data_IF_566389091236
#
_entry.id   IF_566389091236
#
_cell.length_a   1.000
_cell.length_b   1.000
_cell.length_c   1.000
_cell.angle_alpha   90.00
_cell.angle_beta   90.00
_cell.angle_gamma   90.00
#
_symmetry.space_group_name_H-M   'P 1'
#
loop_
_entity.id
_entity.type
_entity.pdbx_description
1 polymer ?
#
# COMPACT_ATOMS: atom_id res chain seq x y z
N UNK A 1 -38.16 8.51 51.48
CA UNK A 1 -36.96 8.74 51.47
C UNK A 1 -36.77 8.25 50.79
N UNK A 2 -36.42 8.69 49.13
CA UNK A 2 -36.30 7.60 47.72
C UNK A 2 -34.77 8.44 47.77
N UNK A 3 -33.55 7.80 47.52
CA UNK A 3 -32.37 8.37 47.28
C UNK A 3 -32.16 8.25 45.71
N UNK A 4 -32.44 8.99 45.21
CA UNK A 4 -32.21 9.06 43.47
C UNK A 4 -30.75 8.77 42.71
N UNK A 5 -30.15 7.65 42.55
CA UNK A 5 -28.79 7.16 41.66
C UNK A 5 -28.78 8.66 40.67
N UNK A 6 -27.88 9.19 40.77
CA UNK A 6 -27.62 10.01 40.06
C UNK A 6 -26.64 9.23 38.74
N UNK A 7 -27.07 8.76 37.47
CA UNK A 7 -26.58 8.41 36.47
C UNK A 7 -25.52 9.13 36.07
N UNK A 8 -24.05 9.43 36.24
CA UNK A 8 -22.69 10.24 35.91
C UNK A 8 -22.78 9.45 34.50
N UNK A 9 -22.73 11.14 33.73
CA UNK A 9 -22.88 11.01 31.94
C UNK A 9 -20.92 10.38 31.85
N UNK A 10 -20.86 9.89 30.71
CA UNK A 10 -19.81 9.23 30.80
C UNK A 10 -19.01 10.12 30.01
N UNK A 11 -17.05 10.09 30.37
CA UNK A 11 -16.71 11.49 30.47
C UNK A 11 -16.42 11.91 28.92
N UNK A 12 -17.33 12.76 28.16
CA UNK A 12 -16.80 13.00 26.88
C UNK A 12 -15.92 14.15 26.98
N UNK A 13 -14.58 13.91 26.08
CA UNK A 13 -13.88 14.76 25.25
C UNK A 13 -12.04 14.62 25.39
N UNK A 14 -11.67 14.20 26.29
CA UNK A 14 -10.31 14.19 26.57
C UNK A 14 -9.45 13.22 25.35
N UNK A 15 -10.21 12.62 24.56
CA UNK A 15 -9.75 11.47 23.39
C UNK A 15 -10.06 12.03 21.89
N UNK A 16 -10.72 12.84 21.51
CA UNK A 16 -10.78 13.16 20.24
C UNK A 16 -9.97 14.21 19.83
N UNK A 17 -8.73 14.76 20.13
CA UNK A 17 -7.66 15.92 19.74
C UNK A 17 -6.57 14.73 19.91
N UNK A 18 -6.55 13.87 20.69
CA UNK A 18 -5.19 12.72 20.44
C UNK A 18 -5.36 12.24 19.10
N UNK A 19 -6.62 11.46 18.89
CA UNK A 19 -7.21 10.32 17.80
C UNK A 19 -6.77 11.48 16.69
N UNK A 20 -7.37 12.93 16.52
CA UNK A 20 -7.56 13.03 15.50
C UNK A 20 -6.01 13.69 14.81
N UNK A 21 -5.23 13.91 16.00
CA UNK A 21 -3.49 14.24 16.09
C UNK A 21 -3.04 12.86 15.36
N UNK A 22 -3.34 11.58 15.96
CA UNK A 22 -2.80 10.46 15.90
C UNK A 22 -3.12 10.00 13.92
N UNK A 23 -3.96 10.52 13.48
CA UNK A 23 -4.60 10.45 12.55
C UNK A 23 -3.52 11.02 11.30
N UNK A 24 -3.81 12.38 11.39
CA UNK A 24 -2.44 13.69 10.60
C UNK A 24 -1.42 13.19 10.76
N UNK A 25 -0.56 12.94 11.79
CA UNK A 25 1.04 12.90 11.97
C UNK A 25 1.11 11.10 11.17
N UNK A 26 0.21 10.05 10.98
CA UNK A 26 0.00 8.87 10.30
C UNK A 26 0.15 9.19 8.77
N UNK A 27 -0.77 10.23 8.61
CA UNK A 27 -1.09 10.74 7.20
C UNK A 27 -0.09 11.31 6.65
N UNK A 28 0.54 12.15 7.38
CA UNK A 28 2.10 12.87 7.20
C UNK A 28 3.25 12.10 6.87
N UNK A 29 3.05 11.02 7.57
CA UNK A 29 4.35 10.41 7.34
C UNK A 29 4.03 8.90 5.87
N UNK A 30 2.62 8.75 5.25
CA UNK A 30 2.41 8.18 4.11
C UNK A 30 2.62 9.42 3.15
N UNK A 31 2.14 10.12 3.25
CA UNK A 31 2.88 11.73 2.36
C UNK A 31 4.41 11.18 2.44
N UNK A 32 4.94 11.70 3.41
CA UNK A 32 6.85 11.99 3.32
C UNK A 32 7.28 10.61 2.33
N UNK A 33 6.55 9.19 2.97
CA UNK A 33 6.97 8.17 1.83
C UNK A 33 6.67 8.47 0.44
N UNK A 34 5.62 9.19 0.16
CA UNK A 34 5.02 8.98 -1.60
C UNK A 34 6.08 9.84 -1.90
N UNK A 35 6.47 10.92 -1.18
CA UNK A 35 7.51 11.86 -1.48
C UNK A 35 8.87 11.09 -2.20
N UNK A 36 9.27 10.52 -1.04
CA UNK A 36 10.61 10.03 -1.34
C UNK A 36 10.96 8.54 -2.41
N UNK A 37 9.68 7.97 -2.62
CA UNK A 37 9.01 6.84 -3.51
C UNK A 37 9.26 7.72 -5.05
N UNK A 38 8.48 8.80 -4.64
CA UNK A 38 8.82 9.41 -6.45
C UNK A 38 9.68 10.11 -6.24
N UNK A 39 10.33 10.99 -5.54
CA UNK A 39 11.75 11.02 -5.97
C UNK A 39 12.92 10.31 -6.74
N UNK A 40 12.63 9.47 -5.92
CA UNK A 40 13.62 7.66 -6.68
C UNK A 40 12.82 7.77 -8.09
N UNK A 41 11.86 7.18 -7.93
CA UNK A 41 10.90 6.57 -9.21
C UNK A 41 10.63 7.81 -10.66
N UNK A 42 11.06 9.06 -10.27
CA UNK A 42 10.95 10.32 -11.18
C UNK A 42 12.24 10.75 -11.75
N UNK A 43 13.49 10.51 -10.83
CA UNK A 43 14.90 11.15 -11.26
C UNK A 43 15.78 9.96 -11.67
N UNK A 44 14.93 8.55 -11.94
CA UNK A 44 16.00 7.32 -12.44
C UNK A 44 16.77 8.09 -13.60
N UNK A 45 16.12 8.28 -15.02
CA UNK A 45 17.55 8.95 -16.18
C UNK A 45 18.05 9.92 -15.54
N UNK A 46 17.52 11.32 -14.77
CA UNK A 46 18.48 11.73 -14.92
C UNK A 46 19.71 11.86 -13.95
N UNK A 47 19.30 10.41 -12.58
CA UNK A 47 20.53 10.20 -11.74
C UNK A 47 21.23 9.23 -12.39
N UNK A 48 20.81 8.55 -13.46
CA UNK A 48 21.90 7.84 -14.17
C UNK A 48 22.88 8.25 -15.48
N UNK A 49 22.36 9.47 -16.05
CA UNK A 49 23.38 10.59 -16.56
C UNK A 49 23.96 11.11 -15.68
N UNK A 50 24.04 11.05 -14.87
CA UNK A 50 24.31 12.25 -13.75
C UNK A 50 25.83 11.43 -13.19
N UNK A 51 25.60 10.84 -12.60
CA UNK A 51 26.02 8.90 -12.50
C UNK A 51 27.02 8.44 -13.50
N UNK A 52 26.77 8.38 -14.66
CA UNK A 52 27.00 7.76 -15.70
C UNK A 52 27.13 6.03 -15.61
N UNK A 53 26.23 5.94 -15.12
CA UNK A 53 25.12 4.64 -14.54
C UNK A 53 24.70 3.91 -16.29
N UNK A 54 25.26 2.54 -16.78
CA UNK A 54 24.31 2.00 -17.48
C UNK A 54 22.59 1.64 -17.14
N UNK A 55 21.86 1.33 -17.90
CA UNK A 55 20.56 0.85 -17.84
C UNK A 55 20.84 -0.46 -17.03
N UNK A 56 21.46 -1.06 -16.86
CA UNK A 56 22.26 -2.58 -16.10
C UNK A 56 21.96 -2.10 -14.74
N UNK A 57 22.99 -1.17 -14.59
CA UNK A 57 23.44 -0.80 -13.28
C UNK A 57 22.29 -0.33 -12.26
N UNK A 58 21.79 0.53 -12.92
CA UNK A 58 19.96 1.14 -12.65
C UNK A 58 19.24 0.10 -12.15
N UNK A 59 19.24 -1.14 -13.14
CA UNK A 59 18.39 -1.88 -12.43
C UNK A 59 18.50 -2.46 -11.55
N UNK A 60 20.04 -3.01 -11.40
CA UNK A 60 20.72 -3.87 -10.34
C UNK A 60 20.72 -2.92 -9.14
N UNK A 61 20.64 -1.34 -9.32
CA UNK A 61 20.31 -0.81 -7.47
C UNK A 61 18.43 -0.66 -7.38
N UNK A 62 18.03 -0.69 -8.36
CA UNK A 62 16.79 -0.72 -7.79
C UNK A 62 16.12 -2.28 -7.49
N UNK A 63 16.83 -2.89 -7.52
CA UNK A 63 16.30 -4.54 -7.29
C UNK A 63 17.30 -4.77 -5.59
N UNK A 64 18.40 -3.87 -5.59
CA UNK A 64 19.30 -4.22 -4.60
C UNK A 64 18.30 -3.05 -3.41
N UNK A 65 17.88 -2.10 -3.93
CA UNK A 65 16.71 -1.48 -3.12
C UNK A 65 15.41 -2.13 -2.25
N UNK A 66 15.03 -2.43 -3.35
CA UNK A 66 14.04 -3.61 -3.41
C UNK A 66 14.07 -4.78 -2.14
N UNK A 67 15.14 -5.02 -2.36
CA UNK A 67 15.80 -6.37 -1.44
C UNK A 67 15.78 -5.57 -0.06
N UNK A 68 16.73 -4.60 0.06
CA UNK A 68 16.64 -3.80 1.03
C UNK A 68 15.74 -3.28 1.67
N UNK A 69 14.57 -2.57 1.16
CA UNK A 69 13.19 -2.05 1.59
C UNK A 69 12.90 -3.84 2.45
N UNK A 70 12.95 -4.53 1.81
CA UNK A 70 12.52 -5.86 2.80
C UNK A 70 12.88 -6.40 4.06
N UNK A 71 14.47 -6.20 3.94
CA UNK A 71 15.08 -6.18 5.17
C UNK A 71 14.72 -5.20 5.96
N UNK A 72 14.80 -3.78 5.74
CA UNK A 72 14.44 -3.28 6.54
C UNK A 72 13.05 -3.09 6.82
N UNK A 73 12.16 -3.92 6.51
CA UNK A 73 11.05 -4.04 7.31
C UNK A 73 11.25 -5.04 8.50
N UNK A 74 11.53 -6.05 7.99
CA UNK A 74 12.20 -7.09 9.23
C UNK A 74 12.89 -6.05 10.58
N UNK A 75 14.07 -5.57 9.99
CA UNK A 75 14.77 -4.64 10.98
C UNK A 75 13.79 -3.69 11.62
N UNK A 76 12.79 -2.93 10.72
CA UNK A 76 12.08 -1.43 11.13
C UNK A 76 10.90 -2.28 12.48
N UNK A 77 10.81 -3.50 12.07
CA UNK A 77 9.37 -4.43 12.62
C UNK A 77 10.34 -4.40 14.46
N UNK A 78 11.57 -5.40 14.55
CA UNK A 78 11.93 -5.26 15.88
C UNK A 78 12.46 -3.77 16.60
N UNK A 79 12.94 -2.59 15.53
CA UNK A 79 13.07 -1.60 16.09
C UNK A 79 11.22 -0.85 16.89
N UNK A 80 10.55 -1.23 16.07
CA UNK A 80 9.12 -1.12 16.50
C UNK A 80 8.31 -1.47 17.94
N UNK A 81 8.75 -3.11 18.14
CA UNK A 81 8.90 -3.26 19.01
C UNK A 81 9.73 -2.82 20.50
N UNK A 82 10.98 -2.18 19.90
CA UNK A 82 11.49 -2.01 21.17
C UNK A 82 11.02 -0.19 21.92
N UNK A 83 11.09 0.68 20.67
CA UNK A 83 10.97 2.13 20.70
C UNK A 83 9.44 2.39 20.36
N UNK A 84 8.57 1.53 19.82
CA UNK A 84 6.93 1.81 19.11
C UNK A 84 7.33 2.58 17.93
N UNK A 85 6.30 2.54 17.56
CA UNK A 85 6.18 2.67 15.70
C UNK A 85 6.52 4.37 15.58
N UNK A 86 6.61 5.00 16.42
CA UNK A 86 6.19 7.05 16.03
C UNK A 86 7.71 7.31 16.04
N UNK A 87 8.53 6.73 17.47
CA UNK A 87 10.02 6.50 16.95
C UNK A 87 11.02 6.03 15.78
N UNK A 88 10.15 4.95 15.35
CA UNK A 88 11.17 4.62 13.84
C UNK A 88 10.60 5.08 12.91
N UNK A 89 9.59 5.46 13.05
CA UNK A 89 8.55 6.13 11.45
C UNK A 89 9.40 7.99 11.38
N UNK A 90 9.65 8.49 12.53
CA UNK A 90 10.47 9.58 12.27
C UNK A 90 12.19 9.21 11.68
N UNK A 91 12.51 8.37 13.08
CA UNK A 91 13.87 7.95 12.83
C UNK A 91 14.32 7.41 11.26
N UNK A 92 12.98 6.87 10.13
CA UNK A 92 12.88 6.09 8.98
C UNK A 92 13.13 6.92 8.18
N UNK A 93 12.25 8.16 8.53
CA UNK A 93 11.63 9.10 7.58
C UNK A 93 12.94 10.50 7.31
N UNK A 94 13.45 10.66 8.15
CA UNK A 94 14.63 11.15 8.24
C UNK A 94 16.41 10.50 7.58
N UNK A 95 16.17 9.08 7.86
CA UNK A 95 17.38 8.36 7.22
C UNK A 95 16.82 8.52 5.97
N UNK A 96 15.64 8.10 5.49
CA UNK A 96 15.16 8.53 3.59
C UNK A 96 15.79 9.70 2.90
N UNK A 97 15.77 10.75 4.09
CA UNK A 97 15.87 12.12 3.32
C UNK A 97 17.14 12.18 3.49
N UNK A 98 17.80 11.72 4.86
CA UNK A 98 19.24 12.33 4.46
C UNK A 98 20.13 11.23 3.02
N UNK A 99 19.57 9.98 3.02
CA UNK A 99 19.91 9.25 2.43
C UNK A 99 19.62 9.67 0.53
N UNK A 100 18.69 10.08 0.16
CA UNK A 100 18.24 11.02 -0.73
C UNK A 100 19.10 11.83 -1.22
N UNK A 101 19.80 13.11 0.15
CA UNK A 101 20.87 13.74 0.18
C UNK A 101 21.87 13.42 -0.36
N UNK A 102 22.37 12.34 0.38
CA UNK A 102 23.37 11.31 -0.43
C UNK A 102 23.68 11.05 -1.38
N UNK A 103 22.55 10.76 -2.24
CA UNK A 103 22.62 10.13 -3.05
C UNK A 103 22.60 11.53 -4.60
N UNK A 104 22.23 12.62 -3.52
CA UNK A 104 21.98 13.60 -4.78
C UNK A 104 23.72 14.36 -4.63
N UNK A 105 24.36 14.14 -3.74
CA UNK A 105 25.50 14.74 -3.12
C UNK A 105 26.79 13.81 -3.57
N UNK A 106 26.64 12.77 -3.83
CA UNK A 106 27.22 11.51 -3.82
C UNK A 106 28.68 12.01 -4.68
N UNK A 107 29.74 11.63 -4.01
CA UNK A 107 31.10 11.95 -4.55
C UNK A 107 31.52 10.64 -6.15
N UNK A 108 31.29 9.56 -6.25
CA UNK A 108 31.10 8.76 -6.53
C UNK A 108 29.92 7.59 -6.77
N UNK A 109 30.07 6.87 -8.34
CA UNK A 109 28.68 5.44 -8.26
C UNK A 109 28.67 4.89 -7.02
N UNK A 110 29.92 4.91 -6.46
CA UNK A 110 29.46 3.52 -4.84
C UNK A 110 29.34 4.30 -4.01
N UNK A 111 29.46 6.02 -3.37
CA UNK A 111 28.43 6.28 -2.46
C UNK A 111 27.54 6.40 -3.00
N UNK A 112 26.42 6.52 -4.00
CA UNK A 112 25.64 6.78 -4.92
C UNK A 112 25.03 5.15 -4.30
N UNK A 113 25.45 4.37 -4.99
CA UNK A 113 25.04 2.71 -4.46
C UNK A 113 24.81 2.55 -2.92
N UNK A 114 25.67 2.64 -2.22
CA UNK A 114 25.30 2.34 -1.09
C UNK A 114 24.19 3.19 -0.41
N UNK A 115 24.09 4.82 -1.12
CA UNK A 115 23.27 5.49 -0.47
C UNK A 115 21.06 4.95 -0.76
N UNK A 116 21.38 4.52 -2.13
CA UNK A 116 20.30 3.88 -2.61
C UNK A 116 19.65 2.39 -1.64
N UNK A 117 20.93 1.82 -1.19
CA UNK A 117 20.81 0.51 -0.37
C UNK A 117 20.33 0.70 1.05
N UNK A 118 20.33 1.81 1.83
CA UNK A 118 20.19 2.37 2.88
C UNK A 118 18.88 3.12 2.57
N UNK A 119 18.53 3.59 1.26
CA UNK A 119 17.04 4.40 1.03
C UNK A 119 16.11 2.98 1.48
N UNK A 120 16.41 2.30 1.06
CA UNK A 120 15.57 0.81 1.04
C UNK A 120 15.62 0.46 1.79
N UNK A 121 16.55 0.40 3.01
CA UNK A 121 16.07 -0.20 4.12
C UNK A 121 15.79 0.92 5.25
N UNK A 122 15.27 2.08 4.76
CA UNK A 122 14.45 3.26 5.49
C UNK A 122 13.34 3.07 5.01
N UNK A 123 13.03 2.98 3.49
CA UNK A 123 11.39 2.61 3.31
C UNK A 123 11.02 1.38 3.78
N UNK A 124 11.79 0.39 3.72
CA UNK A 124 11.05 -0.82 4.55
C UNK A 124 10.67 -0.75 6.12
N UNK A 125 11.68 0.26 6.70
CA UNK A 125 11.45 0.86 8.19
C UNK A 125 10.67 1.92 8.47
N UNK A 126 10.02 2.49 7.58
CA UNK A 126 8.74 3.09 7.04
C UNK A 126 7.46 2.48 6.93
N UNK A 127 7.74 1.77 6.12
CA UNK A 127 6.65 1.04 5.49
C UNK A 127 6.10 0.15 6.98
N UNK A 128 6.39 -0.57 7.57
CA UNK A 128 5.90 -1.76 8.83
C UNK A 128 5.90 -0.36 10.35
N UNK A 129 6.02 0.38 10.02
CA UNK A 129 5.88 0.96 11.13
C UNK A 129 4.76 1.89 10.73
N UNK A 130 4.99 2.79 9.93
CA UNK A 130 3.99 3.54 9.69
C UNK A 130 1.76 2.59 9.17
N UNK A 131 2.40 1.38 8.77
CA UNK A 131 0.82 0.88 8.34
C UNK A 131 0.76 -0.06 9.98
N UNK A 132 2.07 -0.23 11.24
CA UNK A 132 1.32 -0.88 12.57
C UNK A 132 0.63 -0.01 12.84
N UNK A 133 0.79 1.60 13.06
CA UNK A 133 0.49 2.46 13.14
C UNK A 133 -0.68 3.02 12.67
N UNK A 134 -1.11 2.68 11.42
CA UNK A 134 -2.49 2.92 10.72
C UNK A 134 -3.20 2.29 10.75
N UNK A 135 -2.94 0.79 11.14
CA UNK A 135 -3.61 -0.22 11.86
C UNK A 135 -4.28 0.05 13.32
N UNK A 136 -3.35 0.43 13.92
CA UNK A 136 -3.67 1.10 15.45
C UNK A 136 -4.95 1.74 15.35
N UNK A 137 -4.33 3.28 14.66
CA UNK A 137 -5.56 4.47 14.44
C UNK A 137 -6.81 3.63 14.17
N UNK A 138 -6.79 3.08 13.15
CA UNK A 138 -8.22 2.47 12.49
C UNK A 138 -9.11 2.03 13.17
N UNK A 139 -8.47 0.89 14.19
CA UNK A 139 -9.30 0.31 15.14
C UNK A 139 -9.35 1.57 16.39
N UNK A 140 -9.33 2.52 16.91
CA UNK A 140 -9.43 3.37 17.18
C UNK A 140 -10.93 4.51 16.67
N UNK A 141 -10.56 4.83 15.57
CA UNK A 141 -11.44 5.17 14.65
C UNK A 141 -13.03 4.16 14.54
N UNK A 142 -12.82 2.73 14.70
CA UNK A 142 -13.70 2.01 14.41
C UNK A 142 -14.49 1.67 12.97
N UNK A 143 -13.75 2.33 12.14
CA UNK A 143 -14.23 2.48 10.87
C UNK A 143 -12.90 2.25 9.83
N UNK A 144 -12.81 1.34 8.40
CA UNK A 144 -11.85 1.49 7.77
C UNK A 144 -11.35 3.36 7.12
N UNK A 145 -10.39 3.30 7.68
CA UNK A 145 -9.95 4.99 7.11
C UNK A 145 -8.60 4.48 6.48
N UNK A 146 -8.07 3.25 6.06
CA UNK A 146 -6.46 2.78 6.10
C UNK A 146 -6.72 3.45 4.35
N UNK A 147 -7.44 3.41 3.72
CA UNK A 147 -7.42 3.83 1.77
C UNK A 147 -7.36 5.15 2.14
N UNK A 148 -7.92 5.84 3.11
CA UNK A 148 -7.37 7.57 3.13
C UNK A 148 -6.07 8.02 3.47
N UNK A 149 -5.17 6.77 3.95
CA UNK A 149 -3.59 7.03 4.25
C UNK A 149 -2.92 7.14 2.92
N UNK A 150 -3.58 5.68 2.18
CA UNK A 150 -2.84 5.37 0.72
C UNK A 150 -3.36 6.47 0.16
N UNK A 151 -4.25 7.06 -0.23
CA UNK A 151 -4.96 8.07 -0.78
C UNK A 151 -3.83 9.51 -0.70
N UNK A 152 -3.26 9.71 0.34
CA UNK A 152 -2.33 10.43 1.28
C UNK A 152 -0.91 10.48 0.53
N UNK A 153 -0.60 9.15 0.23
CA UNK A 153 0.44 8.60 -0.20
C UNK A 153 1.05 8.22 -2.01
N UNK A 154 -0.65 8.56 -2.37
CA UNK A 154 -0.48 8.95 -4.11
C UNK A 154 -0.46 9.91 -3.89
N UNK A 155 -1.27 11.13 -3.51
CA UNK A 155 -1.19 12.43 -3.84
C UNK A 155 0.20 13.08 -3.40
N UNK A 156 0.38 12.64 -2.55
CA UNK A 156 1.94 13.26 -1.93
C UNK A 156 2.77 12.75 -3.04
N UNK A 157 3.09 11.67 -3.87
CA UNK A 157 3.51 11.28 -5.00
C UNK A 157 3.12 11.89 -6.00
N UNK A 158 2.16 12.00 -6.19
CA UNK A 158 1.49 12.90 -8.02
C UNK A 158 2.46 14.64 -7.44
N UNK A 159 2.59 14.89 -6.55
CA UNK A 159 2.83 16.92 -6.16
C UNK A 159 4.36 16.34 -6.02
N UNK A 160 5.30 15.43 -5.78
CA UNK A 160 6.63 15.11 -5.60
C UNK A 160 6.80 14.75 -7.08
N UNK A 161 6.11 14.50 -8.37
CA UNK A 161 6.61 13.78 -9.38
C UNK A 161 6.52 15.62 -10.16
N UNK A 162 5.12 16.32 -9.82
CA UNK A 162 5.00 17.52 -10.36
C UNK A 162 6.28 18.27 -10.11
N UNK A 163 6.49 18.25 -9.12
CA UNK A 163 8.03 19.07 -8.77
C UNK A 163 9.11 18.95 -9.41
N UNK A 164 9.47 17.49 -9.45
CA UNK A 164 10.33 16.93 -10.62
C UNK A 164 10.48 17.21 -11.75
N UNK A 165 9.37 17.29 -12.61
CA UNK A 165 9.24 18.34 -13.46
C UNK A 165 9.34 19.74 -13.51
N UNK A 166 8.47 20.60 -12.52
CA UNK A 166 8.74 21.77 -12.60
C UNK A 166 10.13 22.02 -12.22
N UNK A 167 10.98 21.60 -11.30
CA UNK A 167 12.46 21.97 -11.70
C UNK A 167 12.97 21.63 -12.65
N UNK A 168 13.10 20.03 -13.10
CA UNK A 168 13.63 20.07 -14.51
C UNK A 168 13.81 21.03 -15.66
N UNK A 169 12.35 21.74 -15.40
CA UNK A 169 11.93 22.40 -16.46
C UNK A 169 13.03 23.88 -16.53
N UNK A 170 13.14 24.04 -15.28
CA UNK A 170 14.01 25.35 -15.51
C UNK A 170 15.90 25.17 -15.30
N UNK A 171 15.92 23.63 -16.02
CA UNK A 171 17.31 23.05 -16.41
C UNK A 171 17.86 22.84 -15.29
N UNK A 172 17.26 23.10 -14.47
CA UNK A 172 18.34 22.94 -12.96
C UNK A 172 18.31 21.03 -12.34
N UNK A 173 20.18 21.02 -12.03
CA UNK A 173 20.40 19.47 -12.50
C UNK A 173 19.87 18.29 -11.24
N UNK A 174 19.88 17.57 -11.58
CA UNK A 174 19.01 15.96 -10.72
C UNK A 174 19.56 16.55 -9.02
N UNK A 175 20.59 16.89 -8.43
CA UNK A 175 20.84 17.07 -7.57
C UNK A 175 20.19 18.75 -6.40
N UNK A 176 19.50 19.53 -6.91
CA UNK A 176 18.92 20.17 -6.86
C UNK A 176 17.48 19.71 -6.84
N UNK A 177 16.91 18.78 -7.60
CA UNK A 177 15.81 18.15 -7.47
C UNK A 177 15.44 17.16 -6.44
N UNK A 178 16.38 16.42 -5.93
CA UNK A 178 16.62 14.98 -4.79
C UNK A 178 16.97 16.33 -3.49
N UNK A 179 17.55 17.44 -3.85
CA UNK A 179 17.75 18.01 -2.48
C UNK A 179 16.21 18.90 -2.22
N UNK A 180 15.53 18.91 -3.09
CA UNK A 180 14.16 19.82 -3.13
C UNK A 180 13.48 18.62 -2.29
N UNK A 181 13.16 17.16 -2.67
CA UNK A 181 12.82 16.27 -2.02
C UNK A 181 13.42 16.17 -1.12
N UNK A 182 14.33 15.91 -0.42
CA UNK A 182 15.12 15.16 1.01
C UNK A 182 14.01 16.58 2.04
N UNK A 183 14.74 17.52 1.77
CA UNK A 183 14.27 18.76 2.51
C UNK A 183 13.03 18.99 2.75
N UNK A 184 11.90 18.50 1.69
CA UNK A 184 10.48 18.64 1.63
C UNK A 184 10.13 17.05 2.72
N UNK A 185 10.78 15.94 2.65
CA UNK A 185 10.34 14.82 3.35
C UNK A 185 11.06 15.02 4.95
N UNK A 186 12.13 15.79 5.09
CA UNK A 186 12.86 15.89 6.13
C UNK A 186 11.63 17.41 6.92
N UNK A 187 11.32 18.27 6.13
CA UNK A 187 10.04 18.70 6.85
C UNK A 187 9.41 18.18 7.44
N UNK A 188 8.48 17.32 6.51
CA UNK A 188 7.14 16.28 7.03
C UNK A 188 7.85 15.52 8.07
N UNK A 189 8.43 15.05 8.12
CA UNK A 189 9.34 14.48 9.36
C UNK A 189 9.32 15.03 10.94
N UNK A 190 9.30 16.05 10.68
CA UNK A 190 9.52 17.25 11.62
C UNK A 190 8.10 17.56 12.72
N UNK A 191 7.29 17.40 11.39
CA UNK A 191 5.70 17.44 12.43
C UNK A 191 5.60 16.04 12.99
N UNK A 192 6.39 15.08 12.47
CA UNK A 192 5.69 13.88 13.20
C UNK A 192 6.20 14.02 14.72
N UNK A 193 4.69 14.08 15.75
CA UNK A 193 5.02 14.17 17.07
C UNK A 193 4.22 13.00 17.81
N UNK A 194 4.71 12.42 19.04
CA UNK A 194 3.78 11.41 18.73
C UNK A 194 2.38 12.18 19.63
N UNK A 195 1.64 11.44 19.87
CA UNK A 195 0.21 11.24 20.50
C UNK A 195 -0.30 9.79 20.91
N UNK A 196 0.22 10.03 22.28
CA UNK A 196 -0.42 8.98 22.83
C UNK A 196 -2.17 8.52 22.42
N UNK A 197 -2.51 7.50 22.45
CA UNK A 197 -3.73 6.57 22.09
C UNK A 197 -3.72 5.42 23.33
N UNK A 198 -4.78 5.64 23.95
CA UNK A 198 -5.04 4.88 24.83
C UNK A 198 -5.15 3.05 24.32
N UNK A 199 -4.64 2.22 25.28
CA UNK A 199 -4.51 0.75 24.65
C UNK A 199 -6.23 0.82 24.53
N UNK A 200 -6.31 0.03 23.24
CA UNK A 200 -7.83 -0.28 22.69
C UNK A 200 -7.33 -1.96 23.69
N UNK A 201 -8.15 -2.35 24.68
CA UNK A 201 -8.26 -3.28 24.82
C UNK A 201 -8.45 -4.47 24.33
N UNK A 202 -7.40 -4.90 24.26
CA UNK A 202 -7.56 -6.32 23.18
C UNK A 202 -9.04 -7.34 23.63
N UNK A 203 -10.01 -7.63 22.27
CA UNK A 203 -10.60 -8.12 22.50
C UNK A 203 -10.59 -9.73 22.03
N UNK A 204 -8.91 -9.60 22.05
CA UNK A 204 -8.34 -11.08 22.05
C UNK A 204 -8.09 -11.68 23.20
N UNK A 205 -9.25 -11.73 24.57
CA UNK A 205 -8.98 -12.52 25.75
C UNK A 205 -10.28 -13.79 25.23
N UNK A 206 -10.34 -13.53 23.97
CA UNK A 206 -11.33 -15.17 23.42
C UNK A 206 -10.12 -15.73 23.48
N UNK A 207 -9.62 -17.05 24.28
CA UNK A 207 -9.29 -17.74 23.99
C UNK A 207 -9.06 -18.13 22.79
N UNK A 208 -7.83 -18.98 22.25
CA UNK A 208 -8.01 -18.98 20.63
C UNK A 208 -9.00 -20.02 20.12
N UNK A 209 -9.63 -19.41 19.23
CA UNK A 209 -10.76 -20.53 19.40
C UNK A 209 -10.38 -21.65 19.01
N UNK A 210 -10.72 -23.12 19.77
CA UNK A 210 -10.33 -24.65 19.52
C UNK A 210 -9.97 -24.33 17.84
N UNK A 211 -9.02 -25.14 17.81
CA UNK A 211 -8.36 -25.20 16.50
C UNK A 211 -8.80 -26.22 15.39
N UNK A 212 -10.05 -25.74 15.09
CA UNK A 212 -10.99 -26.24 13.86
C UNK A 212 -9.70 -25.69 12.46
N UNK A 213 -8.41 -26.53 12.93
CA UNK A 213 -7.29 -26.50 11.74
C UNK A 213 -8.05 -27.03 10.86
N UNK A 214 -8.30 -25.79 9.72
CA UNK A 214 -8.25 -26.04 8.45
C UNK A 214 -6.61 -26.56 8.09
N UNK A 215 -6.24 -27.76 7.55
CA UNK A 215 -4.99 -27.96 7.50
C UNK A 215 -4.00 -26.60 6.47
N UNK A 216 -3.19 -26.21 6.71
CA UNK A 216 -2.18 -24.80 5.93
C UNK A 216 -2.43 -24.79 5.00
N UNK A 217 -2.13 -26.27 4.22
CA UNK A 217 -2.00 -26.58 3.23
C UNK A 217 -3.86 -26.09 2.15
N UNK A 218 -4.66 -26.55 2.61
CA UNK A 218 -6.11 -25.97 2.63
C UNK A 218 -5.98 -24.32 2.43
N UNK A 219 -5.74 -23.88 3.47
CA UNK A 219 -5.91 -22.43 3.20
C UNK A 219 -5.09 -21.63 2.24
N UNK A 220 -3.67 -22.24 1.92
CA UNK A 220 -2.93 -21.81 0.85
C UNK A 220 -3.75 -22.17 -0.55
N UNK A 221 -4.44 -23.13 -0.30
CA UNK A 221 -5.32 -23.62 -1.60
C UNK A 221 -6.50 -22.37 -2.37
N UNK A 222 -7.06 -22.26 -0.89
CA UNK A 222 -8.25 -20.74 -1.18
C UNK A 222 -7.54 -19.54 -1.11
N UNK A 223 -6.53 -19.20 -0.83
CA UNK A 223 -5.99 -17.91 -1.03
C UNK A 223 -4.96 -17.63 -2.28
N UNK A 224 -4.62 -18.45 -3.22
CA UNK A 224 -3.85 -18.71 -4.04
C UNK A 224 -4.54 -17.76 -4.80
N UNK A 225 -5.41 -18.37 -4.91
CA UNK A 225 -6.20 -16.79 -6.28
C UNK A 225 -6.40 -15.73 -5.57
N UNK A 226 -6.60 -14.95 -4.89
CA UNK A 226 -6.80 -13.73 -4.30
C UNK A 226 -5.13 -13.44 -4.50
N UNK A 227 -3.92 -14.25 -4.26
CA UNK A 227 -2.38 -13.78 -3.89
C UNK A 227 -2.28 -13.86 -5.55
N UNK A 228 -2.54 -14.23 -6.68
CA UNK A 228 -2.57 -14.30 -7.87
C UNK A 228 -2.76 -12.99 -8.23
N UNK A 229 -3.90 -12.43 -7.85
CA UNK A 229 -4.45 -11.03 -8.85
C UNK A 229 -3.69 -10.03 -7.92
N UNK A 230 -3.26 -10.35 -6.39
CA UNK A 230 -2.48 -9.18 -5.98
C UNK A 230 -0.98 -9.00 -6.36
N UNK A 231 -0.38 -10.37 -6.47
CA UNK A 231 1.20 -10.31 -7.12
C UNK A 231 1.33 -9.66 -8.62
N UNK A 232 -0.40 -9.91 -9.33
CA UNK A 232 -0.21 -8.87 -11.04
C UNK A 232 -0.18 -7.51 -10.39
N UNK A 233 -1.33 -7.33 -9.78
CA UNK A 233 -1.10 -6.08 -9.09
C UNK A 233 -0.10 -5.21 -8.60
N UNK A 234 0.52 -5.95 -7.97
CA UNK A 234 2.27 -5.32 -7.51
C UNK A 234 3.05 -5.44 -9.01
N UNK A 235 3.09 -6.67 -9.68
CA UNK A 235 4.06 -6.16 -10.82
C UNK A 235 3.42 -5.00 -11.72
N UNK A 236 2.43 -4.90 -11.85
CA UNK A 236 1.86 -3.69 -12.35
C UNK A 236 2.42 -2.02 -12.21
N UNK A 237 1.89 -2.32 -10.43
CA UNK A 237 2.11 -1.25 -10.02
C UNK A 237 3.78 -0.82 -10.09
N UNK A 238 4.71 -1.81 -9.92
CA UNK A 238 6.04 -2.06 -9.64
C UNK A 238 6.76 -1.88 -11.07
N UNK A 239 5.94 -2.36 -11.91
CA UNK A 239 6.64 -1.69 -13.31
C UNK A 239 6.34 -0.63 -13.81
N UNK A 240 4.87 0.45 -13.92
CA UNK A 240 4.96 1.44 -13.65
C UNK A 240 5.67 2.36 -12.94
N UNK A 241 5.51 2.15 -11.74
CA UNK A 241 6.19 3.20 -11.00
C UNK A 241 7.62 3.29 -10.88
N UNK A 242 8.18 2.40 -11.09
CA UNK A 242 9.93 2.37 -11.44
C UNK A 242 10.55 2.77 -12.56
N UNK A 243 9.69 2.66 -13.52
CA UNK A 243 10.17 2.39 -14.92
C UNK A 243 9.26 3.74 -15.86
N UNK A 244 8.11 3.47 -15.70
CA UNK A 244 7.62 4.85 -16.50
C UNK A 244 8.60 6.14 -16.96
N UNK A 245 9.01 6.85 -15.92
CA UNK A 245 10.00 7.72 -16.24
C UNK A 245 11.11 8.07 -17.30
N UNK A 246 11.79 6.46 -17.09
CA UNK A 246 12.85 6.35 -17.38
C UNK A 246 12.43 5.70 -19.15
N UNK A 247 11.41 5.17 -19.24
CA UNK A 247 10.47 4.68 -20.73
C UNK A 247 10.11 5.84 -21.24
N UNK A 248 9.58 6.68 -21.10
CA UNK A 248 9.28 7.70 -21.53
C UNK A 248 10.35 8.67 -22.26
N UNK A 249 11.68 8.74 -21.33
CA UNK A 249 13.07 9.15 -21.52
C UNK A 249 13.37 8.70 -22.47
N UNK A 250 13.58 7.44 -22.20
CA UNK A 250 14.47 6.78 -23.02
C UNK A 250 14.25 6.21 -24.54
N UNK A 251 12.84 6.06 -24.53
CA UNK A 251 12.39 4.73 -25.26
C UNK A 251 11.37 5.85 -26.42
N UNK A 252 10.76 7.39 -25.75
CA UNK A 252 9.78 7.99 -26.44
C UNK A 252 10.22 8.99 -26.86
N UNK A 253 11.55 9.70 -26.08
CA UNK A 253 11.97 10.93 -26.54
C UNK A 253 11.64 11.98 -25.55
N UNK A 254 11.13 11.75 -24.46
CA UNK A 254 10.51 13.19 -23.44
C UNK A 254 11.36 13.30 -23.04
N UNK A 255 11.63 15.07 -22.57
CA UNK A 255 12.50 15.62 -21.83
C UNK A 255 12.36 15.64 -20.35
N UNK A 256 13.99 15.70 -19.89
CA UNK A 256 13.74 15.22 -18.24
C UNK A 256 12.75 16.03 -17.43
N UNK A 257 11.90 17.11 -17.82
CA UNK A 257 10.75 17.66 -17.36
C UNK A 257 9.80 16.90 -17.65
N UNK A 258 9.40 16.50 -18.87
CA UNK A 258 8.12 15.62 -19.16
C UNK A 258 8.03 14.40 -18.58
N UNK A 259 9.49 13.40 -18.71
CA UNK A 259 9.14 11.96 -18.30
C UNK A 259 8.75 11.72 -16.84
N UNK A 260 8.58 12.75 -15.98
CA UNK A 260 8.51 12.34 -14.64
C UNK A 260 6.31 11.99 -14.41
N UNK A 261 6.04 12.85 -15.63
CA UNK A 261 4.33 12.81 -15.73
C UNK A 261 3.31 11.96 -16.07
N UNK A 262 4.63 10.96 -16.23
CA UNK A 262 3.90 8.99 -16.54
C UNK A 262 3.50 8.77 -14.92
N UNK A 263 4.56 9.00 -14.23
CA UNK A 263 4.51 8.20 -12.77
C UNK A 263 3.24 9.22 -11.79
N UNK A 264 3.01 11.33 -12.37
CA UNK A 264 2.13 11.75 -11.97
C UNK A 264 0.67 10.98 -12.14
N UNK A 265 0.53 10.85 -13.54
CA UNK A 265 -0.55 10.44 -14.02
C UNK A 265 -0.98 9.18 -13.61
N UNK A 266 -0.52 8.45 -13.84
CA UNK A 266 -0.35 6.72 -13.10
C UNK A 266 -0.69 6.97 -11.54
N UNK A 267 -0.34 7.25 -10.32
CA UNK A 267 -0.73 7.90 -9.43
C UNK A 267 -1.81 8.53 -9.10
N UNK A 268 -2.33 9.58 -9.99
CA UNK A 268 -3.20 10.45 -10.21
C UNK A 268 -4.54 9.42 -10.18
N UNK A 269 -3.84 8.69 -11.36
CA UNK A 269 -5.18 7.64 -11.68
C UNK A 269 -5.43 6.10 -10.78
N UNK A 270 -4.58 5.92 -9.73
CA UNK A 270 -4.78 5.31 -8.82
C UNK A 270 -5.32 5.66 -7.47
N UNK A 271 -5.13 7.20 -7.37
CA UNK A 271 -6.33 7.86 -6.40
C UNK A 271 -7.51 7.94 -6.93
N UNK A 272 -7.64 8.09 -7.69
CA UNK A 272 -9.15 8.19 -8.47
C UNK A 272 -10.00 6.98 -8.60
N UNK A 273 -9.50 5.86 -8.69
CA UNK A 273 -9.71 4.37 -8.75
C UNK A 273 -9.95 4.22 -7.44
N UNK A 274 -9.03 4.18 -6.34
CA UNK A 274 -9.86 3.76 -5.23
C UNK A 274 -10.68 5.00 -4.29
N UNK A 275 -11.07 5.64 -4.74
CA UNK A 275 -12.13 6.88 -4.26
C UNK A 275 -13.34 6.29 -5.41
N UNK A 276 -13.30 5.98 -6.24
CA UNK A 276 -14.43 5.55 -7.06
C UNK A 276 -14.98 3.71 -6.68
N UNK A 277 -13.67 3.15 -6.20
CA UNK A 277 -14.50 2.07 -6.13
C UNK A 277 -15.11 0.98 -5.33
N UNK A 278 -15.50 1.35 -3.87
CA UNK A 278 -16.51 1.30 -3.46
C UNK A 278 -17.58 1.72 -3.63
N UNK A 279 -17.53 2.99 -4.44
CA UNK A 279 -18.78 3.27 -5.09
C UNK A 279 -19.48 1.99 -6.56
N UNK A 280 -17.93 1.44 -6.99
CA UNK A 280 -18.65 0.84 -7.99
C UNK A 280 -18.72 -0.60 -7.30
N UNK A 281 -18.17 -1.11 -6.65
CA UNK A 281 -18.53 -2.37 -5.89
C UNK A 281 -20.09 -2.62 -5.48
N UNK A 282 -20.48 -1.44 -4.56
CA UNK A 282 -22.26 -1.80 -4.20
C UNK A 282 -23.01 -1.46 -5.42
N UNK A 283 -22.93 -0.78 -6.48
CA UNK A 283 -23.87 -0.68 -7.86
C UNK A 283 -23.10 -2.15 -8.73
N UNK A 284 -22.34 -2.68 -8.69
CA UNK A 284 -22.17 -3.37 -9.97
C UNK A 284 -21.82 -4.83 -8.98
N UNK A 285 -21.36 -4.95 -8.11
CA UNK A 285 -21.05 -6.08 -7.53
C UNK A 285 -19.02 -6.23 -7.75
N UNK A 286 -18.63 -6.93 -6.24
CA UNK A 286 -17.07 -7.19 -7.15
C UNK A 286 -16.49 -7.96 -8.07
N UNK A 287 -17.27 -9.05 -8.22
CA UNK A 287 -16.64 -9.73 -9.92
C UNK A 287 -16.63 -8.90 -10.69
N UNK A 288 -17.80 -7.86 -11.46
CA UNK A 288 -18.03 -6.99 -12.19
C UNK A 288 -16.71 -5.73 -12.32
N UNK A 289 -16.54 -5.51 -11.43
CA UNK A 289 -15.52 -4.78 -10.62
C UNK A 289 -14.33 -5.36 -11.04
N UNK A 290 -13.80 -6.45 -10.14
CA UNK A 290 -12.19 -6.97 -10.88
C UNK A 290 -12.06 -7.40 -12.25
N UNK A 291 -13.31 -7.70 -13.33
CA UNK A 291 -13.71 -7.87 -14.58
C UNK A 291 -12.89 -6.73 -15.43
N UNK A 292 -13.60 -5.62 -14.66
CA UNK A 292 -13.37 -4.04 -15.46
C UNK A 292 -12.06 -3.80 -15.12
N UNK A 293 -11.91 -3.59 -14.17
CA UNK A 293 -10.26 -3.17 -13.36
C UNK A 293 -9.59 -4.03 -14.26
N UNK A 294 -9.37 -5.87 -14.44
CA UNK A 294 -8.37 -6.62 -15.41
C UNK A 294 -8.11 -5.58 -16.87
N UNK A 295 -9.30 -5.68 -17.36
CA UNK A 295 -9.80 -4.93 -19.02
C UNK A 295 -9.21 -3.75 -18.99
N UNK A 296 -9.38 -2.94 -18.40
CA UNK A 296 -8.93 -1.64 -17.95
C UNK A 296 -7.20 -1.83 -17.59
N UNK A 297 -6.71 -2.31 -17.04
CA UNK A 297 -5.08 -2.41 -16.53
C UNK A 297 -4.64 -2.85 -17.77
N UNK A 298 -5.06 -3.83 -18.41
CA UNK A 298 -4.73 -4.98 -19.80
C UNK A 298 -4.35 -3.86 -20.55
N UNK A 299 -5.40 -3.34 -21.01
CA UNK A 299 -6.14 -2.28 -22.16
C UNK A 299 -5.05 -1.22 -22.10
N UNK A 300 -4.71 -0.42 -21.04
CA UNK A 300 -4.34 0.33 -20.70
C UNK A 300 -2.50 0.27 -21.13
N UNK A 301 -2.13 -1.03 -20.46
CA UNK A 301 -0.62 -1.60 -20.23
C UNK A 301 -0.44 -1.81 -21.78
N UNK A 302 -1.05 -2.09 -22.69
CA UNK A 302 -1.06 -2.32 -23.88
C UNK A 302 -0.72 -1.89 -24.70
N UNK A 303 -1.99 -0.27 -24.47
CA UNK A 303 -1.18 0.53 -24.81
C UNK A 303 -0.33 1.72 -24.92
N UNK A 304 0.07 1.65 -23.58
CA UNK A 304 1.40 1.82 -23.57
C UNK A 304 2.34 1.22 -23.77
N UNK A 305 2.32 0.17 -24.41
CA UNK A 305 3.96 -1.14 -24.61
C UNK A 305 3.40 0.07 -26.28
N UNK A 306 2.55 0.16 -27.26
CA UNK A 306 2.11 0.20 -27.98
C UNK A 306 2.18 1.78 -28.60
N UNK A 307 2.70 2.59 -27.47
CA UNK A 307 2.74 3.82 -27.58
C UNK A 307 3.91 4.89 -28.32
N UNK A 308 3.75 5.65 -29.33
CA UNK A 308 4.42 6.31 -30.32
C UNK A 308 4.98 7.43 -29.88
N UNK A 309 4.54 8.19 -28.91
CA UNK A 309 4.55 9.58 -28.39
C UNK A 309 3.90 9.39 -26.84
N UNK A 310 5.15 10.12 -26.28
CA UNK A 310 5.11 10.41 -24.38
C UNK A 310 3.87 10.90 -23.94
N UNK A 311 2.88 11.87 -24.53
CA UNK A 311 1.81 12.53 -24.29
C UNK A 311 0.78 11.30 -24.26
N UNK A 312 0.31 10.38 -25.27
CA UNK A 312 -0.33 9.05 -25.06
C UNK A 312 0.51 8.48 -24.09
N UNK A 313 1.34 8.01 -24.13
CA UNK A 313 1.65 7.34 -22.88
C UNK A 313 1.52 7.97 -21.40
N UNK A 314 1.37 8.87 -21.19
CA UNK A 314 0.93 9.55 -19.83
C UNK A 314 -0.36 9.54 -19.74
N UNK A 315 -1.52 9.69 -20.95
CA UNK A 315 -2.98 9.10 -20.62
C UNK A 315 -3.04 7.55 -20.53
N UNK A 316 -2.18 6.66 -21.37
CA UNK A 316 -2.11 5.12 -20.41
C UNK A 316 -1.83 4.74 -19.54
N UNK A 317 -0.48 5.51 -18.50
CA UNK A 317 -0.23 5.27 -17.59
C UNK A 317 -1.16 5.75 -16.62
N UNK A 318 -1.99 7.01 -16.64
CA UNK A 318 -3.42 7.07 -15.83
C UNK A 318 -4.58 6.17 -15.71
N UNK A 319 -4.86 5.70 -17.13
CA UNK A 319 -5.85 4.54 -17.12
C UNK A 319 -5.31 3.04 -16.63
N UNK A 320 -4.11 3.19 -16.42
CA UNK A 320 -3.35 1.77 -16.00
C UNK A 320 -3.86 1.79 -14.28
N UNK A 321 -3.58 3.14 -13.56
CA UNK A 321 -3.44 3.28 -11.95
C UNK A 321 -4.52 3.00 -11.98
N UNK A 322 -5.75 3.60 -12.72
CA UNK A 322 -7.35 3.84 -12.45
C UNK A 322 -7.71 2.21 -12.56
N UNK A 323 -7.86 1.59 -13.36
CA UNK A 323 -7.25 0.19 -13.51
C UNK A 323 -6.90 -0.83 -11.99
N UNK A 324 -5.56 -0.85 -12.28
CA UNK A 324 -4.92 -1.58 -10.80
C UNK A 324 -5.81 -0.87 -9.41
N UNK A 325 -6.37 -0.06 -9.58
CA UNK A 325 -6.79 0.59 -8.18
C UNK A 325 -7.60 -0.10 -7.08
N UNK A 326 -8.11 -0.67 -7.49
CA UNK A 326 -9.56 -1.58 -7.75
C UNK A 326 -8.70 -2.87 -6.80
N UNK A 327 -8.00 -3.12 -7.32
CA UNK A 327 -7.53 -5.24 -7.82
C UNK A 327 -6.95 -5.47 -6.01
N UNK A 328 -5.93 -4.46 -5.26
CA UNK A 328 -5.67 -4.68 -4.24
C UNK A 328 -6.64 -4.32 -3.12
N UNK A 329 -7.31 -4.09 -2.88
CA UNK A 329 -8.48 -3.43 -1.56
C UNK A 329 -9.51 -4.76 -1.73
N UNK A 330 -9.72 -5.19 -2.83
CA UNK A 330 -10.60 -6.11 -2.95
C UNK A 330 -10.18 -7.50 -3.00
N UNK A 331 -8.65 -7.60 -3.17
CA UNK A 331 -8.65 -8.94 -2.74
C UNK A 331 -8.39 -9.19 -0.98
N UNK A 332 -7.66 -7.96 -0.56
CA UNK A 332 -7.95 -7.93 0.94
C UNK A 332 -9.08 -8.41 1.66
N UNK A 333 -10.01 -7.47 1.17
CA UNK A 333 -11.39 -7.99 1.75
C UNK A 333 -11.70 -9.29 1.60
N UNK A 334 -11.75 -10.24 0.17
CA UNK A 334 -12.30 -11.28 -0.10
C UNK A 334 -11.14 -12.63 0.64
N UNK A 335 -9.70 -12.17 0.94
CA UNK A 335 -9.32 -13.28 1.56
C UNK A 335 -9.36 -13.22 3.17
N UNK A 336 -9.71 -11.91 4.10
CA UNK A 336 -10.16 -11.73 5.02
C UNK A 336 -10.87 -12.52 5.46
N UNK A 337 -12.31 -12.60 4.50
CA UNK A 337 -12.80 -13.48 4.75
C UNK A 337 -13.16 -15.13 5.30
N UNK A 338 -11.77 -15.38 4.45
CA UNK A 338 -11.72 -17.12 4.42
C UNK A 338 -11.27 -17.44 5.98
N UNK A 339 -11.04 -16.92 6.43
CA UNK A 339 -10.79 -17.13 8.22
C UNK A 339 -11.17 -15.33 8.88
N UNK A 340 -12.31 -15.32 9.55
CA UNK A 340 -12.75 -14.47 9.85
C UNK A 340 -12.12 -14.31 11.63
N UNK A 341 -11.94 -15.58 11.99
CA UNK A 341 -11.46 -15.50 13.21
C UNK A 341 -9.89 -15.23 13.24
N UNK A 342 -9.31 -14.89 12.57
CA UNK A 342 -7.60 -14.51 12.59
C UNK A 342 -7.51 -14.34 10.80
N UNK A 343 -7.83 -12.87 10.68
CA UNK A 343 -7.32 -12.45 9.29
C UNK A 343 -6.22 -11.86 9.16
N UNK A 344 -5.50 -11.50 10.32
CA UNK A 344 -3.95 -10.95 10.06
C UNK A 344 -3.50 -12.47 9.58
N UNK A 345 -3.41 -13.51 9.96
CA UNK A 345 -2.61 -14.72 9.36
C UNK A 345 -2.85 -15.00 7.86
N UNK A 346 -3.98 -14.56 7.61
CA UNK A 346 -4.65 -14.74 6.10
C UNK A 346 -4.11 -13.53 5.39
N UNK A 347 -3.82 -11.91 5.95
CA UNK A 347 -2.87 -10.88 5.43
C UNK A 347 -1.39 -11.25 5.29
N UNK A 348 -0.70 -11.87 6.52
CA UNK A 348 0.74 -11.92 6.51
C UNK A 348 1.10 -12.83 5.41
N UNK A 349 -0.14 -14.01 4.90
CA UNK A 349 0.31 -14.84 3.94
C UNK A 349 -0.09 -13.97 2.48
N UNK A 350 -0.95 -13.34 2.68
CA UNK A 350 -1.16 -12.72 0.97
C UNK A 350 -0.04 -11.63 0.72
N UNK A 351 0.85 -11.14 1.94
CA UNK A 351 1.58 -10.34 1.47
C UNK A 351 3.08 -10.84 0.81
N UNK A 352 2.59 -12.26 1.01
CA UNK A 352 4.18 -12.74 0.21
C UNK A 352 3.77 -12.50 -1.10
N UNK A 353 2.87 -12.66 -1.89
CA UNK A 353 2.61 -12.41 -3.35
C UNK A 353 2.60 -10.67 -3.72
N UNK A 354 2.73 -9.86 -2.35
CA UNK A 354 2.99 -8.72 -2.53
C UNK A 354 4.07 -8.11 -2.92
N UNK A 355 5.58 -8.79 -2.06
CA UNK A 355 6.92 -8.36 -2.11
C UNK A 355 7.30 -9.34 -3.42
N UNK A 356 6.90 -10.52 -3.76
CA UNK A 356 6.94 -11.32 -5.20
C UNK A 356 6.98 -10.41 -6.33
N UNK A 357 5.46 -9.86 -6.32
CA UNK A 357 5.38 -8.69 -7.62
C UNK A 357 6.23 -7.75 -7.57
N UNK A 358 6.40 -6.74 -6.47
CA UNK A 358 7.25 -5.86 -6.66
C UNK A 358 8.40 -6.42 -6.97
N UNK A 359 9.33 -7.48 -6.49
CA UNK A 359 10.38 -7.79 -7.32
C UNK A 359 10.43 -7.85 -8.64
N UNK A 360 9.41 -8.70 -9.07
CA UNK A 360 9.05 -9.64 -10.47
C UNK A 360 9.26 -8.07 -11.07
N UNK A 361 7.98 -7.35 -10.50
CA UNK A 361 7.95 -6.31 -11.71
C UNK A 361 9.09 -4.88 -11.91
N UNK A 362 9.81 -5.11 -11.02
CA UNK A 362 10.40 -4.12 -11.25
C UNK A 362 11.73 -4.73 -11.78
N UNK A 363 12.17 -5.46 -11.42
CA UNK A 363 13.52 -6.52 -11.43
C UNK A 363 13.30 -7.06 -13.54
N UNK A 364 11.95 -7.17 -13.66
CA UNK A 364 11.68 -8.31 -14.73
C UNK A 364 11.91 -6.79 -15.96
N UNK A 365 11.33 -5.54 -15.16
CA UNK A 365 10.90 -4.62 -16.60
C UNK A 365 12.16 -3.69 -16.60
N UNK A 366 12.93 -3.71 -15.70
CA UNK A 366 14.28 -3.28 -15.79
C UNK A 366 15.46 -3.98 -16.37
N UNK A 367 15.59 -5.20 -16.27
CA UNK A 367 16.23 -5.76 -17.12
C UNK A 367 15.75 -6.15 -18.79
N UNK A 368 14.61 -6.11 -18.96
CA UNK A 368 14.27 -6.05 -20.34
C UNK A 368 14.33 -4.39 -20.75
N UNK A 369 13.88 -3.31 -19.79
CA UNK A 369 14.15 -1.99 -20.39
C UNK A 369 16.02 -1.85 -20.70
N UNK A 370 16.95 -2.51 -19.58
CA UNK A 370 18.67 -2.51 -19.89
C UNK A 370 18.62 -2.99 -21.35
N UNK A 371 17.94 -3.43 -21.85
CA UNK A 371 18.51 -4.21 -23.17
C UNK A 371 17.55 -3.19 -24.31
N UNK A 372 16.89 -2.25 -24.18
CA UNK A 372 16.05 -1.81 -24.95
C UNK A 372 14.84 -2.27 -25.28
N UNK A 373 14.22 -2.94 -24.23
CA UNK A 373 13.14 -3.60 -24.85
C UNK A 373 11.98 -2.96 -23.44
N UNK A 374 11.34 -2.01 -23.46
CA UNK A 374 10.90 -1.79 -22.76
C UNK A 374 9.29 -1.85 -23.15
N UNK A 375 9.11 -2.09 -24.20
CA UNK A 375 7.66 -2.24 -24.63
C UNK A 375 7.06 -4.04 -24.49
N UNK A 376 8.34 -4.71 -24.33
CA UNK A 376 7.68 -5.98 -23.71
C UNK A 376 7.64 -5.98 -22.03
N UNK A 377 8.34 -4.69 -21.77
CA UNK A 377 8.34 -5.00 -19.98
C UNK A 377 7.02 -4.65 -19.83
N UNK A 378 5.93 -3.72 -20.51
CA UNK A 378 4.60 -3.47 -20.71
C UNK A 378 3.67 -4.82 -20.61
N UNK A 379 4.59 -5.02 -21.78
CA UNK A 379 3.07 -5.82 -22.78
C UNK A 379 3.21 -7.11 -21.65
N UNK A 380 4.29 -7.90 -20.87
CA UNK A 380 3.52 -9.21 -20.02
C UNK A 380 3.13 -8.75 -19.13
N UNK A 381 2.89 -7.72 -17.94
CA UNK A 381 1.77 -7.35 -17.13
C UNK A 381 0.57 -7.27 -17.71
N UNK A 382 0.72 -6.53 -19.06
CA UNK A 382 -0.43 -6.39 -19.94
C UNK A 382 -1.42 -7.55 -19.90
N UNK A 383 -0.62 -9.18 -20.37
CA UNK A 383 -0.89 -10.30 -20.86
C UNK A 383 -1.52 -10.61 -19.32
N UNK A 384 -0.59 -10.23 -18.27
CA UNK A 384 -1.04 -10.58 -16.72
C UNK A 384 -2.49 -10.88 -16.32
N UNK A 385 -2.37 -9.15 -16.51
CA UNK A 385 -3.75 -8.58 -16.15
C UNK A 385 -4.94 -9.15 -17.13
N UNK A 386 -4.87 -9.63 -18.31
CA UNK A 386 -5.73 -10.12 -18.97
C UNK A 386 -6.19 -11.60 -18.36
N UNK A 387 -5.48 -12.09 -18.06
CA UNK A 387 -5.59 -13.35 -17.68
C UNK A 387 -6.29 -13.39 -16.11
N UNK A 388 -6.21 -12.27 -15.32
CA UNK A 388 -6.69 -11.88 -14.49
C UNK A 388 -8.36 -11.92 -14.52
N UNK A 389 -8.92 -11.56 -15.31
CA UNK A 389 -10.49 -12.00 -16.16
C UNK A 389 -11.28 -13.20 -16.11
N UNK A 390 -10.37 -14.27 -15.83
CA UNK A 390 -10.73 -15.67 -15.60
C UNK A 390 -10.51 -15.51 -14.22
N UNK A 391 -9.99 -15.10 -13.41
CA UNK A 391 -9.93 -15.21 -11.88
C UNK A 391 -11.07 -14.37 -11.26
N UNK A 392 -11.98 -13.82 -11.75
CA UNK A 392 -13.24 -12.31 -10.98
C UNK A 392 -13.90 -14.01 -10.10
N UNK A 393 -14.65 -14.80 -10.25
CA UNK A 393 -15.11 -15.59 -10.54
C UNK A 393 -14.76 -16.44 -8.92
N UNK A 394 -13.91 -15.93 -8.59
CA UNK A 394 -13.49 -16.36 -6.79
C UNK A 394 -13.81 -15.09 -6.39
N UNK A 395 -14.17 -13.92 -6.64
CA UNK A 395 -14.40 -12.99 -5.83
C UNK A 395 -16.15 -12.78 -5.72
N UNK A 396 -16.86 -13.60 -6.19
CA UNK A 396 -18.46 -14.07 -5.98
C UNK A 396 -18.83 -13.69 -4.18
N UNK A 397 -19.69 -12.88 -4.09
CA UNK A 397 -19.99 -13.14 -2.49
C UNK A 397 -20.41 -14.65 -1.88
N UNK A 398 -19.64 -15.42 -1.24
CA UNK A 398 -20.44 -16.35 -0.68
C UNK A 398 -22.05 -16.14 -0.18
N UNK A 399 -22.54 -16.80 -0.74
CA UNK A 399 -24.47 -16.34 -0.38
C UNK A 399 -24.50 -16.09 1.18
N UNK A 400 -25.05 -15.35 1.81
CA UNK A 400 -25.10 -14.99 3.34
C UNK A 400 -25.59 -16.44 3.37
N UNK A 401 -24.95 -17.01 4.60
CA UNK A 401 -25.92 -18.60 5.43
C UNK A 401 -26.98 -18.42 5.52
N UNK A 402 -28.18 -19.32 5.65
CA UNK A 402 -29.20 -18.80 6.25
C UNK A 402 -29.58 -17.87 7.04
N UNK A 403 -30.58 -16.94 7.05
CA UNK A 403 -30.48 -15.96 8.13
C UNK A 403 -30.75 -16.93 9.25
N UNK A 404 -29.47 -16.93 10.08
CA UNK A 404 -29.90 -17.37 11.48
C UNK A 404 -30.89 -17.23 12.03
N UNK A 405 -31.86 -17.39 12.20
CA UNK A 405 -33.13 -17.16 12.84
C UNK A 405 -31.91 -16.81 14.80
N UNK A 406 -32.32 -15.57 15.09
CA UNK A 406 -32.07 -14.57 15.89
C UNK A 406 -32.33 -15.46 17.40
N UNK A 407 -32.16 -16.57 17.88
CA UNK A 407 -32.49 -17.01 18.73
C UNK A 407 -32.74 -15.64 19.74
N UNK A 408 -33.88 -15.24 20.16
CA UNK A 408 -34.28 -14.60 21.31
C UNK A 408 -33.58 -14.93 22.20
N UNK A 409 -32.93 -13.99 23.28
CA UNK A 409 -32.22 -14.73 24.51
C UNK A 409 -33.45 -14.57 25.32
N UNK A 410 -34.49 -15.51 26.02
CA UNK A 410 -35.33 -15.42 26.52
C UNK A 410 -36.35 -16.29 26.53
N UNK A 411 -36.07 -17.48 26.13
CA UNK A 411 -37.27 -18.60 26.92
C UNK A 411 -36.37 -20.08 27.37
N UNK A 412 -36.15 -19.77 28.70
CA UNK A 412 -36.04 -20.20 29.60
C UNK A 412 -37.19 -21.13 29.73
N UNK A 413 -36.92 -22.08 29.68
CA UNK A 413 -38.06 -23.29 30.07
C UNK A 413 -38.22 -23.44 32.07
N UNK A 414 -39.13 -22.58 32.06
CA UNK A 414 -39.47 -22.75 33.47
C UNK A 414 -39.57 -24.13 33.90
N UNK A 415 -38.88 -25.19 34.26
CA UNK A 415 -39.25 -26.48 34.79
C UNK A 415 -40.47 -26.15 36.11
N UNK A 416 -41.74 -26.48 35.67
CA UNK A 416 -42.47 -26.96 36.59
C UNK A 416 -41.86 -27.10 37.85
N UNK A 417 -41.94 -26.72 39.34
CA UNK A 417 -41.24 -27.31 40.50
C UNK A 417 -42.65 -27.69 40.74
N UNK A 418 -42.41 -29.01 40.78
CA UNK A 418 -43.01 -30.61 41.92
C UNK A 418 -43.86 -29.74 42.73
N UNK A 419 -44.65 -29.05 43.53
CA UNK A 419 -45.00 -29.14 44.59
C UNK A 419 -45.51 -30.74 45.38
N UNK A 420 -44.50 -30.60 46.16
CA UNK A 420 -45.06 -32.01 46.80
C UNK A 420 -46.04 -31.91 48.67
N UNK A 421 -47.10 -32.12 47.67
CA UNK A 421 -48.09 -32.39 48.94
C UNK A 421 -47.70 -33.26 49.93
N UNK A 422 -47.25 -33.15 51.07
CA UNK A 422 -46.97 -34.04 52.08
C UNK A 422 -48.01 -33.90 52.41
N UNK A 423 -48.48 -35.33 52.84
CA UNK A 423 -49.60 -36.36 53.97
C UNK A 423 -49.10 -35.87 55.49
N UNK A 424 -50.22 -35.02 56.13
CA UNK A 424 -49.99 -35.79 57.56
C UNK A 424 -51.18 -36.43 57.77
N UNK A 425 -50.56 -36.88 59.08
CA UNK A 425 -51.00 -38.74 59.88
C UNK A 425 -52.47 -38.27 60.20
#
# INVERSE_FOLDING_TARGET
MTASVGATAPPRSANGGSLAGARRVTATVFAAQGVAVAAVSTTVPAVANHLRLSSLEMTALTIALTLAAGAGSFAGLAAVRRSGPVAVMRAAVLTAAATLLSVAWAPGRAAASAAYVLFGLALGAIDVSVNTRAATVERHYGRSILSSFYAAWSAAGVAAALLTAGVSQLGWPVQYVLTAHAVLVALLALTVRSHALAPVPSSSSGRPAPDDEIPGRRVWARLVPFGVVLLVAYVVDSTVSAWSTAYLHQTLGASLAAAPLAYAAYQAGTVTGRAGADLMVRRVGPVAVVRAAALLTAAALASLAAARSWPYAVVAACCAGLGVAALTPLCVAAASRLRPGAPETVLARLNVFNYVGVLVGAGASGGLGATGHFRIAYGIPAALALALVTTACFFRPTAPGPPWTSRRPGSAHVLPVAVDRGRRP
#
